data_IF_253084444575
#
_entry.id   IF_253084444575
#
_cell.length_a   1.000
_cell.length_b   1.000
_cell.length_c   1.000
_cell.angle_alpha   90.00
_cell.angle_beta   90.00
_cell.angle_gamma   90.00
#
_symmetry.space_group_name_H-M   'P 1'
#
loop_
_entity.id
_entity.type
_entity.pdbx_description
1 polymer ?
#
# COMPACT_ATOMS: atom_id res chain seq x y z
N UNK A 1 -6.36 -13.67 37.52
CA UNK A 1 -6.65 -12.35 36.64
C UNK A 1 -5.66 -12.50 36.05
N UNK A 2 -5.17 -13.52 34.71
CA UNK A 2 -3.72 -13.73 34.08
C UNK A 2 -4.25 -14.01 32.60
N UNK A 3 -5.08 -13.22 32.09
CA UNK A 3 -5.49 -13.58 30.86
C UNK A 3 -5.39 -12.54 29.81
N UNK A 4 -4.57 -10.95 30.28
CA UNK A 4 -4.67 -9.95 29.20
C UNK A 4 -3.40 -9.47 29.08
N UNK A 5 -2.32 -9.91 29.51
CA UNK A 5 -1.04 -8.86 29.11
C UNK A 5 -0.55 -9.93 28.03
N UNK A 6 -0.47 -10.96 27.66
CA UNK A 6 0.30 -12.06 26.79
C UNK A 6 -0.11 -11.47 25.29
N UNK A 7 -1.76 -10.68 25.12
CA UNK A 7 -1.95 -10.57 23.34
C UNK A 7 -1.64 -9.27 23.51
N UNK A 8 -0.76 -8.57 23.75
CA UNK A 8 -0.58 -7.00 23.56
C UNK A 8 1.21 -7.05 22.96
N UNK A 9 2.05 -8.02 22.90
CA UNK A 9 2.90 -8.13 22.80
C UNK A 9 3.20 -8.33 21.52
N UNK A 10 2.72 -9.49 21.39
CA UNK A 10 2.18 -9.96 19.86
C UNK A 10 1.77 -8.51 18.87
N UNK A 11 1.35 -7.73 19.41
CA UNK A 11 1.03 -6.24 18.38
C UNK A 11 2.23 -5.54 18.00
N UNK A 12 2.83 -5.50 19.26
CA UNK A 12 4.40 -4.32 19.58
C UNK A 12 5.09 -4.44 18.57
N UNK A 13 5.74 -5.72 18.44
CA UNK A 13 6.69 -6.09 17.21
C UNK A 13 6.51 -6.19 15.88
N UNK A 14 5.08 -5.88 15.37
CA UNK A 14 4.82 -5.84 13.93
C UNK A 14 5.15 -4.12 13.78
N UNK A 15 5.05 -3.08 15.35
CA UNK A 15 5.26 -1.50 15.08
C UNK A 15 6.63 -1.51 14.97
N UNK A 16 7.73 -2.30 14.91
CA UNK A 16 9.07 -1.99 14.97
C UNK A 16 10.23 -1.88 13.25
N UNK A 17 9.23 -2.75 12.34
CA UNK A 17 9.61 -3.14 11.37
C UNK A 17 8.65 -1.64 10.42
N UNK A 18 7.61 -0.93 11.26
CA UNK A 18 7.05 -0.51 10.85
C UNK A 18 7.72 1.45 10.91
N UNK A 19 8.60 1.05 11.24
CA UNK A 19 9.67 2.46 11.25
C UNK A 19 9.30 3.81 9.77
N UNK A 20 8.50 4.40 10.66
CA UNK A 20 8.48 6.16 10.40
C UNK A 20 9.23 6.46 8.71
N UNK A 21 8.18 6.17 7.82
CA UNK A 21 8.36 6.65 6.52
C UNK A 21 7.43 7.88 5.96
N UNK A 22 6.33 7.75 7.19
CA UNK A 22 5.85 9.19 6.77
C UNK A 22 6.02 10.59 6.47
N UNK A 23 6.12 10.75 5.59
CA UNK A 23 6.19 12.13 5.21
C UNK A 23 7.60 12.71 5.11
N UNK A 24 9.00 12.00 5.07
CA UNK A 24 10.35 12.74 3.98
C UNK A 24 9.84 13.26 3.30
N UNK A 25 10.60 14.68 2.68
CA UNK A 25 10.44 15.33 1.36
C UNK A 25 11.06 14.40 0.26
N UNK A 26 11.90 13.68 0.45
CA UNK A 26 12.43 12.45 -0.34
C UNK A 26 11.49 11.82 -1.02
N UNK A 27 10.38 11.17 -0.15
CA UNK A 27 9.77 10.04 -0.15
C UNK A 27 8.61 10.46 -0.91
N UNK A 28 8.42 12.06 -0.64
CA UNK A 28 6.68 12.82 -1.36
C UNK A 28 7.66 13.07 -2.89
N UNK A 29 8.97 13.64 -3.12
CA UNK A 29 9.36 13.72 -4.13
C UNK A 29 9.24 12.39 -5.23
N UNK A 30 9.59 11.51 -4.69
CA UNK A 30 9.08 10.15 -5.11
C UNK A 30 8.08 9.69 -5.93
N UNK A 31 6.60 9.94 -4.93
CA UNK A 31 5.31 9.83 -5.51
C UNK A 31 5.38 10.82 -6.64
N UNK A 32 5.89 12.23 -6.27
CA UNK A 32 5.72 13.37 -7.45
C UNK A 32 6.21 12.76 -8.85
N UNK A 33 7.29 12.17 -8.29
CA UNK A 33 8.34 11.77 -9.74
C UNK A 33 7.36 10.38 -10.39
N UNK A 34 6.46 9.44 -9.60
CA UNK A 34 5.42 8.24 -10.27
C UNK A 34 4.40 9.12 -11.32
N UNK A 35 4.06 10.57 -11.03
CA UNK A 35 3.29 10.65 -11.72
C UNK A 35 1.84 10.76 -10.98
N UNK A 36 2.18 10.05 -10.01
CA UNK A 36 1.01 10.24 -9.28
C UNK A 36 0.42 11.29 -8.39
N UNK A 37 0.14 11.99 -9.72
CA UNK A 37 -0.13 13.93 -8.89
C UNK A 37 -1.48 13.70 -8.31
N UNK A 38 -2.69 12.92 -8.41
CA UNK A 38 -3.61 12.00 -7.47
C UNK A 38 -3.76 11.09 -7.87
N UNK A 39 -4.67 10.18 -6.77
CA UNK A 39 -5.12 8.75 -6.78
C UNK A 39 -6.69 8.62 -6.83
N UNK A 40 -7.50 9.18 -8.24
CA UNK A 40 -9.24 8.78 -7.78
C UNK A 40 -9.82 8.27 -6.80
N UNK A 41 -10.09 7.96 -6.01
CA UNK A 41 -10.32 7.12 -5.12
C UNK A 41 -12.12 6.88 -5.57
N UNK A 42 -12.50 5.26 -5.97
CA UNK A 42 -13.62 4.82 -6.47
C UNK A 42 -14.23 3.81 -5.69
N UNK A 43 -14.14 4.14 -3.72
CA UNK A 43 -14.34 2.81 -3.34
C UNK A 43 -15.96 3.22 -2.74
N UNK A 44 -16.72 4.21 -3.04
CA UNK A 44 -18.19 4.60 -2.55
C UNK A 44 -19.40 3.51 -3.56
N UNK A 45 -18.63 3.46 -5.21
CA UNK A 45 -19.83 2.17 -5.69
C UNK A 45 -19.19 1.01 -6.19
N UNK A 46 -18.07 0.89 -5.82
CA UNK A 46 -17.13 -0.40 -6.39
C UNK A 46 -16.45 -0.58 -5.35
N UNK A 47 -16.39 -2.27 -4.45
CA UNK A 47 -15.26 -2.97 -4.02
C UNK A 47 -14.40 -3.90 -4.60
N UNK A 48 -14.17 -3.43 -5.93
CA UNK A 48 -13.19 -4.15 -7.01
C UNK A 48 -12.68 -3.11 -8.38
N UNK A 49 -11.70 -2.81 -8.36
CA UNK A 49 -11.08 -2.12 -9.56
C UNK A 49 -10.62 -2.62 -10.27
N UNK A 50 -10.27 -2.58 -11.48
CA UNK A 50 -9.35 -3.32 -12.36
C UNK A 50 -8.36 -1.53 -13.03
N UNK A 51 -7.64 -1.62 -12.17
CA UNK A 51 -6.76 -0.24 -12.09
C UNK A 51 -4.80 -0.75 -12.88
N UNK A 52 -4.26 0.30 -12.51
CA UNK A 52 -2.55 -0.04 -12.65
C UNK A 52 -1.82 0.59 -12.13
N UNK A 53 -0.92 -0.56 -11.87
CA UNK A 53 0.53 -0.10 -10.67
C UNK A 53 1.16 1.54 -11.06
N UNK A 54 1.35 2.29 -10.66
CA UNK A 54 1.72 3.94 -11.22
C UNK A 54 3.54 3.30 -10.69
N UNK A 55 3.61 2.71 -9.21
CA UNK A 55 5.06 2.77 -9.10
C UNK A 55 4.66 2.09 -7.50
N UNK A 56 5.89 0.82 -7.84
CA UNK A 56 6.49 0.18 -6.25
C UNK A 56 7.42 1.26 -5.83
N UNK A 57 7.11 1.16 -4.47
CA UNK A 57 8.11 1.71 -3.64
C UNK A 57 8.66 0.55 -2.81
N UNK A 58 9.84 0.42 -1.96
CA UNK A 58 10.98 -0.10 -1.52
C UNK A 58 11.31 0.94 -0.79
N UNK A 59 10.85 0.77 1.01
CA UNK A 59 11.91 1.70 1.61
C UNK A 59 11.98 2.59 1.60
N UNK A 60 11.04 3.55 0.78
CA UNK A 60 11.18 4.96 0.45
C UNK A 60 11.78 5.22 -0.92
N UNK A 61 11.98 4.11 -1.41
CA UNK A 61 12.79 4.01 -2.70
C UNK A 61 11.74 3.44 -3.85
N UNK A 62 11.86 4.27 -4.82
CA UNK A 62 11.06 3.90 -6.40
C UNK A 62 11.75 2.43 -6.77
N UNK A 63 10.88 1.00 -7.14
CA UNK A 63 11.69 -0.39 -7.92
C UNK A 63 10.61 -0.55 -9.02
N UNK A 64 11.40 -0.95 -9.70
CA UNK A 64 10.89 -1.54 -10.95
C UNK A 64 9.77 -3.07 -10.62
N UNK A 65 10.06 -3.45 -9.31
CA UNK A 65 9.48 -4.89 -9.74
C UNK A 65 9.93 -5.59 -8.37
N UNK A 66 9.04 -6.09 -7.16
CA UNK A 66 9.29 -6.41 -6.29
C UNK A 66 8.42 -8.31 -5.67
N UNK A 67 9.32 -8.86 -5.15
CA UNK A 67 9.24 -10.09 -5.11
C UNK A 67 8.53 -10.89 -3.84
N UNK A 68 8.23 -11.90 -3.44
CA UNK A 68 7.25 -12.75 -2.69
C UNK A 68 8.41 -12.46 -1.37
N UNK A 69 7.33 -12.23 -0.33
CA UNK A 69 8.26 -11.72 1.19
C UNK A 69 8.54 -10.40 1.17
N UNK A 70 8.61 -9.31 0.16
CA UNK A 70 8.96 -8.13 0.79
C UNK A 70 7.67 -6.76 0.62
N UNK A 71 8.09 -6.63 1.81
CA UNK A 71 7.55 -5.11 1.75
C UNK A 71 7.57 -4.28 0.88
N UNK A 72 6.52 -3.95 0.46
CA UNK A 72 6.18 -2.82 -0.74
C UNK A 72 5.18 -1.19 -0.37
N UNK A 73 5.14 -0.32 -0.58
CA UNK A 73 4.14 0.49 -1.20
C UNK A 73 3.67 0.77 -2.91
N UNK A 74 2.78 0.63 -3.05
CA UNK A 74 1.74 0.75 -3.93
C UNK A 74 1.25 1.66 -4.32
N UNK A 75 1.35 2.24 -5.03
CA UNK A 75 0.84 3.41 -6.26
C UNK A 75 0.22 3.28 -7.10
N UNK A 76 -1.15 3.40 -6.92
CA UNK A 76 -2.35 2.86 -7.90
C UNK A 76 -2.45 4.10 -8.55
N UNK A 77 -3.56 3.64 -10.20
CA UNK A 77 -3.82 5.19 -11.04
C UNK A 77 -5.19 5.47 -10.45
N UNK A 78 -6.15 4.45 -9.63
CA UNK A 78 -7.52 4.37 -9.10
C UNK A 78 -7.39 3.50 -8.22
N UNK A 79 -8.03 3.70 -7.08
CA UNK A 79 -8.61 2.77 -5.71
C UNK A 79 -9.57 2.77 -5.09
N UNK A 80 -9.94 1.92 -5.40
CA UNK A 80 -11.33 1.50 -4.07
C UNK A 80 -10.66 1.25 -2.44
N UNK A 81 -9.51 1.11 -2.87
CA UNK A 81 -9.50 1.54 -0.87
C UNK A 81 -9.77 3.01 -0.49
N UNK A 82 -10.15 2.93 1.21
CA UNK A 82 -9.97 4.25 1.57
C UNK A 82 -8.51 3.67 2.11
N UNK A 83 -8.03 5.25 2.23
CA UNK A 83 -7.20 5.45 3.23
C UNK A 83 -7.28 5.80 4.45
N UNK A 84 -6.71 5.89 5.45
CA UNK A 84 -6.39 6.02 6.94
C UNK A 84 -6.73 7.78 7.15
N UNK A 85 -7.66 8.17 7.22
CA UNK A 85 -8.18 9.00 8.08
C UNK A 85 -9.57 9.42 8.92
N UNK A 86 -9.01 10.57 10.17
CA UNK A 86 -9.60 10.85 11.25
C UNK A 86 -9.44 9.55 12.49
N UNK A 87 -8.71 8.77 12.85
CA UNK A 87 -8.22 7.62 13.36
C UNK A 87 -8.91 6.23 12.97
N UNK A 88 -9.60 6.39 11.42
CA UNK A 88 -10.21 5.09 11.29
C UNK A 88 -8.80 4.23 10.92
N UNK A 89 -8.64 3.23 10.72
CA UNK A 89 -7.50 1.96 10.17
C UNK A 89 -7.93 2.29 8.72
N UNK A 90 -7.04 2.35 8.09
CA UNK A 90 -7.57 2.18 6.16
C UNK A 90 -7.46 0.56 5.81
N UNK A 91 -8.23 0.75 4.48
CA UNK A 91 -8.49 -0.42 4.35
C UNK A 91 -7.30 -1.41 3.81
N UNK A 92 -7.84 -3.52 4.06
CA UNK A 92 -6.75 -4.52 3.92
C UNK A 92 -7.43 -4.62 2.60
N UNK A 93 -6.58 -6.08 1.90
CA UNK A 93 -7.43 -6.37 0.87
C UNK A 93 -6.27 -7.28 -0.22
N UNK A 94 -6.34 -7.17 -1.01
CA UNK A 94 -5.22 -7.85 -2.04
C UNK A 94 -5.31 -7.28 -3.44
N UNK A 95 -3.97 -6.57 -4.10
CA UNK A 95 -3.85 -6.75 -5.21
C UNK A 95 -3.33 -7.41 -5.75
N UNK A 96 -3.86 -7.85 -7.04
CA UNK A 96 -3.71 -9.14 -7.92
C UNK A 96 -2.93 -8.15 -9.16
N UNK A 97 -2.06 -8.63 -9.29
CA UNK A 97 -1.23 -8.10 -10.55
C UNK A 97 -1.34 -9.44 -11.63
N UNK A 98 -0.69 -9.28 -13.06
CA UNK A 98 -0.66 -10.30 -14.11
C UNK A 98 0.42 -11.25 -13.65
N UNK A 99 1.54 -11.08 -12.96
CA UNK A 99 2.67 -11.79 -12.65
C UNK A 99 2.78 -12.36 -10.88
N UNK A 100 1.91 -11.37 -10.14
CA UNK A 100 1.79 -11.91 -8.35
C UNK A 100 0.64 -11.16 -7.80
N UNK A 101 0.57 -11.49 -6.34
CA UNK A 101 -0.20 -10.88 -5.91
C UNK A 101 0.11 -10.13 -4.35
N UNK A 102 -0.40 -9.18 -4.35
CA UNK A 102 0.27 -8.09 -2.86
C UNK A 102 -0.63 -8.34 -2.19
N UNK A 103 -0.72 -8.52 -0.80
CA UNK A 103 -1.64 -8.64 0.22
C UNK A 103 -1.13 -7.09 1.44
N UNK A 104 -3.00 -5.93 0.78
CA UNK A 104 -2.16 -4.46 1.70
C UNK A 104 -2.75 -5.18 3.23
N UNK A 105 -1.93 -4.65 3.58
CA UNK A 105 -2.14 -4.50 5.56
C UNK A 105 -1.99 -2.98 5.83
N UNK A 106 -2.27 -2.11 5.00
CA UNK A 106 -2.62 -0.77 5.14
C UNK A 106 -2.21 -0.15 4.58
N UNK A 107 -3.19 0.97 4.24
CA UNK A 107 -3.67 2.24 3.23
C UNK A 107 -3.66 3.65 3.95
N UNK A 108 -2.81 4.93 3.38
CA UNK A 108 -2.23 5.64 3.97
C UNK A 108 -2.64 6.88 3.20
N UNK A 109 -2.70 8.06 3.33
CA UNK A 109 -2.44 9.42 2.55
C UNK A 109 -1.61 10.61 2.73
N UNK A 110 -0.06 9.91 2.88
CA UNK A 110 0.56 10.75 2.80
C UNK A 110 0.92 12.03 2.52
N UNK A 111 0.39 12.26 1.45
CA UNK A 111 0.30 13.53 0.77
C UNK A 111 -1.28 13.75 0.12
N UNK A 112 -1.82 14.92 0.34
CA UNK A 112 -2.95 15.83 0.08
C UNK A 112 -3.65 15.08 -1.53
N UNK A 113 -4.16 14.09 -1.36
CA UNK A 113 -4.84 13.57 -2.71
C UNK A 113 -3.87 12.03 -3.20
N UNK A 114 -3.15 12.02 -2.63
CA UNK A 114 -2.34 10.33 -3.03
C UNK A 114 -2.88 9.59 -2.37
N UNK A 115 -2.98 8.02 -2.72
CA UNK A 115 -3.11 6.93 -1.50
C UNK A 115 -1.86 6.03 -2.20
N UNK A 116 -1.36 5.86 -1.12
CA UNK A 116 -0.25 4.58 -0.57
C UNK A 116 -0.82 3.22 -0.09
N UNK A 117 -0.65 2.17 -0.93
CA UNK A 117 -0.84 0.89 -0.37
C UNK A 117 0.31 0.21 -0.04
N UNK A 118 0.30 0.32 1.31
CA UNK A 118 1.53 -0.66 1.99
C UNK A 118 1.32 -2.03 2.55
N UNK A 119 1.69 -3.08 2.08
CA UNK A 119 1.54 -4.16 1.95
C UNK A 119 2.69 -5.03 1.80
N UNK A 120 2.40 -6.53 1.77
CA UNK A 120 3.81 -7.88 1.33
C UNK A 120 3.14 -8.43 0.19
N UNK A 121 4.34 -8.28 -0.47
CA UNK A 121 3.87 -9.91 -1.95
C UNK A 121 3.78 -11.27 -1.43
N UNK A 122 2.58 -11.36 -1.39
CA UNK A 122 2.18 -12.84 -1.32
C UNK A 122 3.00 -13.62 -1.68
N UNK A 123 2.80 -13.75 -3.70
CA UNK A 123 3.44 -14.45 -4.60
C UNK A 123 4.06 -13.78 -5.64
N UNK A 124 4.11 -14.14 -6.66
CA UNK A 124 5.09 -13.98 -7.77
C UNK A 124 5.61 -12.79 -7.63
N UNK A 125 6.57 -12.43 -8.82
CA UNK A 125 6.99 -10.64 -9.19
C UNK A 125 6.14 -9.87 -9.81
N UNK A 126 5.77 -8.88 -8.82
CA UNK A 126 4.71 -7.96 -9.26
C UNK A 126 5.83 -6.42 -9.60
N UNK A 127 5.58 -5.70 -11.02
CA UNK A 127 5.90 -5.11 -12.00
C UNK A 127 5.31 -3.58 -11.96
N UNK A 128 5.66 -2.41 -11.72
CA UNK A 128 5.19 -1.04 -11.59
C UNK A 128 4.80 -1.07 -13.65
N UNK A 129 3.89 -0.84 -14.33
CA UNK A 129 3.31 -0.21 -15.59
C UNK A 129 2.75 -1.52 -16.33
N UNK A 130 2.24 -0.76 -16.72
CA UNK A 130 1.35 -1.70 -18.45
C UNK A 130 0.32 -3.10 -18.61
N UNK A 131 1.04 -3.68 -17.19
CA UNK A 131 -0.55 -4.52 -16.57
C UNK A 131 -2.16 -3.70 -15.94
N UNK A 132 -3.01 -4.48 -16.43
CA UNK A 132 -3.77 -4.45 -15.65
C UNK A 132 -4.08 -5.02 -14.16
N UNK A 133 -4.36 -4.16 -13.45
CA UNK A 133 -4.42 -4.96 -11.80
C UNK A 133 -5.72 -4.70 -11.05
N UNK A 134 -5.89 -6.14 -10.19
CA UNK A 134 -7.14 -6.00 -9.68
C UNK A 134 -7.27 -5.77 -8.10
N UNK A 135 -7.75 -4.53 -7.93
CA UNK A 135 -7.87 -3.92 -6.32
C UNK A 135 -9.48 -5.13 -5.52
N UNK A 136 -9.02 -6.00 -4.68
CA UNK A 136 -10.35 -6.20 -4.01
C UNK A 136 -10.53 -7.23 -2.66
#
# INVERSE_FOLDING_TARGET
MEGFNAEMEAKRDRDRAGRQVTGSMEIVTAYENLGAGRTPFDGYQRTTIDTRILGILREGEAVGHATRGQQVEIVLAETCFYAEGGGQVGDHGVITGPNGHVRIEDTQSPVAGLIVHRGVVSDGDNRAGRGGERTG
#
